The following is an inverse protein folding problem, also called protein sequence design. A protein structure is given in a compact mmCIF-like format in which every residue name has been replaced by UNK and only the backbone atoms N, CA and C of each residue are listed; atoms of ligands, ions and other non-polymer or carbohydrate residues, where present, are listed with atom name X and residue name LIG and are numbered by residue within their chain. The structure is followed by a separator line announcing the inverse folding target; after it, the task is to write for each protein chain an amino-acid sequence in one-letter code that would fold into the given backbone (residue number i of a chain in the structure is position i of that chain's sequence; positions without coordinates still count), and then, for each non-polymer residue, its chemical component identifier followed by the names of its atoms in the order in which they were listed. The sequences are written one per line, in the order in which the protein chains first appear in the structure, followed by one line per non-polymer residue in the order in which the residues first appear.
data_IF_134635615046
#
_entry.id   IF_134635615046
#
_cell.length_a   1.000
_cell.length_b   1.000
_cell.length_c   1.000
_cell.angle_alpha   90.00
_cell.angle_beta   90.00
_cell.angle_gamma   90.00
#
_symmetry.space_group_name_H-M   'P 1'
#
loop_
_entity.id
_entity.type
_entity.pdbx_description
1 polymer ?
#
# COMPACT_ATOMS: atom_id res chain seq x y z
N UNK A 1 -7.22 64.27 -49.96
CA UNK A 1 -6.09 64.03 -48.79
C UNK A 1 -7.08 63.38 -47.02
N UNK A 2 -8.32 63.56 -46.96
CA UNK A 2 -9.36 62.94 -46.42
C UNK A 2 -9.32 61.15 -46.29
N UNK A 3 -9.56 60.77 -46.87
CA UNK A 3 -9.51 59.25 -47.20
C UNK A 3 -8.44 58.25 -46.05
N UNK A 4 -7.09 58.62 -46.24
CA UNK A 4 -6.03 58.05 -45.69
C UNK A 4 -6.25 58.37 -44.18
N UNK A 5 -6.07 59.24 -43.45
CA UNK A 5 -6.69 59.89 -42.37
C UNK A 5 -7.63 58.78 -41.66
N UNK A 6 -9.03 58.39 -42.29
CA UNK A 6 -9.90 57.89 -41.82
C UNK A 6 -9.55 56.61 -41.26
N UNK A 7 -8.98 56.10 -43.01
CA UNK A 7 -8.28 54.41 -43.12
C UNK A 7 -7.21 54.17 -41.75
N UNK A 8 -6.47 55.44 -41.71
CA UNK A 8 -5.17 55.24 -40.65
C UNK A 8 -5.98 55.32 -38.97
N UNK A 9 -7.08 55.74 -38.98
CA UNK A 9 -7.67 55.78 -37.48
C UNK A 9 -8.98 54.55 -37.26
N UNK A 10 -9.38 53.98 -37.90
CA UNK A 10 -9.83 52.80 -38.15
C UNK A 10 -8.99 51.24 -37.84
N UNK A 11 -8.23 51.29 -38.94
CA UNK A 11 -7.05 50.81 -38.21
C UNK A 11 -6.63 50.52 -36.96
N UNK A 12 -6.17 52.34 -36.63
CA UNK A 12 -5.88 52.34 -34.82
C UNK A 12 -6.92 51.93 -33.93
N UNK A 13 -8.01 52.20 -34.72
CA UNK A 13 -8.77 51.74 -33.43
C UNK A 13 -9.69 50.52 -33.39
N UNK A 14 -9.07 49.69 -34.74
CA UNK A 14 -9.12 48.03 -34.80
C UNK A 14 -7.71 47.52 -33.78
N UNK A 15 -6.78 48.04 -34.10
CA UNK A 15 -5.90 47.46 -33.41
C UNK A 15 -5.99 47.73 -31.74
N UNK A 16 -6.45 48.78 -30.90
CA UNK A 16 -7.38 49.15 -29.79
C UNK A 16 -8.35 47.64 -29.33
N UNK A 17 -8.95 47.99 -30.13
CA UNK A 17 -10.40 46.86 -29.83
C UNK A 17 -9.67 45.05 -29.75
N UNK A 18 -8.94 44.85 -30.73
CA UNK A 18 -7.82 43.45 -30.32
C UNK A 18 -7.06 43.23 -29.59
N UNK A 19 -6.78 44.78 -29.16
CA UNK A 19 -5.52 44.80 -27.27
C UNK A 19 -6.60 44.51 -26.76
N UNK A 20 -7.66 45.30 -26.43
CA UNK A 20 -8.93 45.06 -25.72
C UNK A 20 -9.56 43.74 -24.92
N UNK A 21 -9.71 43.17 -26.18
CA UNK A 21 -10.46 42.01 -26.49
C UNK A 21 -9.12 40.91 -25.69
N UNK A 22 -7.82 40.58 -26.02
CA UNK A 22 -6.84 39.84 -25.23
C UNK A 22 -6.73 40.18 -24.48
N UNK A 23 -6.54 41.48 -23.52
CA UNK A 23 -6.20 41.72 -22.10
C UNK A 23 -7.52 41.01 -21.63
N UNK A 24 -8.64 41.49 -21.96
CA UNK A 24 -10.03 41.20 -20.98
C UNK A 24 -9.81 39.46 -21.06
N UNK A 25 -9.66 38.53 -22.32
CA UNK A 25 -9.24 36.98 -22.55
C UNK A 25 -8.90 36.54 -21.32
N UNK A 26 -7.30 37.52 -21.15
CA UNK A 26 -6.21 37.12 -19.96
C UNK A 26 -6.43 37.45 -19.00
N UNK A 27 -7.26 38.67 -18.29
CA UNK A 27 -7.40 38.46 -16.37
C UNK A 27 -8.65 37.63 -16.58
N UNK A 28 -9.58 37.77 -17.62
CA UNK A 28 -10.45 36.89 -17.43
C UNK A 28 -10.46 35.13 -16.93
N UNK A 29 -8.96 34.30 -17.75
CA UNK A 29 -8.22 33.50 -17.11
C UNK A 29 -7.38 33.77 -16.43
N UNK A 30 -6.72 35.04 -15.50
CA UNK A 30 -6.41 35.14 -14.26
C UNK A 30 -7.08 35.39 -12.98
N UNK A 31 -8.05 36.03 -13.65
CA UNK A 31 -9.53 35.92 -12.51
C UNK A 31 -9.98 34.54 -12.06
N UNK A 32 -9.81 33.79 -12.68
CA UNK A 32 -10.98 32.23 -12.54
C UNK A 32 -9.78 31.61 -12.15
N UNK A 33 -8.34 31.40 -12.31
CA UNK A 33 -7.77 30.90 -12.37
C UNK A 33 -6.68 31.15 -10.99
N UNK A 34 -6.77 32.65 -10.44
CA UNK A 34 -6.05 33.27 -9.71
C UNK A 34 -4.67 33.48 -9.42
N UNK A 35 -4.11 33.41 -10.76
CA UNK A 35 -2.69 32.99 -11.76
C UNK A 35 -2.43 34.11 -12.35
N UNK A 36 -1.57 34.23 -12.48
CA UNK A 36 -0.93 35.43 -13.94
C UNK A 36 -0.63 33.72 -15.24
N UNK A 37 -1.26 34.33 -16.46
CA UNK A 37 -1.42 33.84 -17.34
C UNK A 37 0.17 33.13 -17.93
N UNK A 38 0.76 34.33 -17.83
CA UNK A 38 2.42 34.17 -18.09
C UNK A 38 3.30 34.68 -17.11
N UNK A 39 3.51 33.11 -16.61
CA UNK A 39 4.27 33.65 -14.96
C UNK A 39 6.13 34.14 -15.63
N UNK A 40 6.25 33.62 -16.84
CA UNK A 40 7.95 34.10 -17.22
C UNK A 40 7.78 35.30 -17.52
N UNK A 41 6.96 35.89 -18.12
CA UNK A 41 6.75 37.57 -18.12
C UNK A 41 6.92 38.03 -17.12
N UNK A 42 5.98 37.62 -16.21
CA UNK A 42 5.63 38.54 -15.21
C UNK A 42 6.73 38.18 -14.20
N UNK A 43 7.26 37.19 -14.11
CA UNK A 43 8.92 37.40 -13.79
C UNK A 43 9.60 37.46 -13.96
N UNK A 44 10.46 38.15 -14.83
CA UNK A 44 10.94 38.81 -16.02
C UNK A 44 12.11 37.87 -16.27
N UNK A 45 11.50 36.70 -16.97
CA UNK A 45 12.47 35.75 -17.17
C UNK A 45 13.06 35.00 -15.93
N UNK A 46 12.92 35.10 -14.45
CA UNK A 46 13.17 34.67 -13.59
C UNK A 46 12.36 33.66 -12.90
N UNK A 47 12.38 32.13 -13.71
CA UNK A 47 11.09 31.31 -13.40
C UNK A 47 11.71 30.13 -12.46
N UNK A 48 13.16 30.04 -11.83
CA UNK A 48 13.72 29.37 -11.05
C UNK A 48 12.89 29.04 -10.08
N UNK A 49 12.83 29.83 -9.07
CA UNK A 49 11.62 29.40 -8.05
C UNK A 49 10.55 28.67 -7.93
N UNK A 50 9.86 29.24 -9.08
CA UNK A 50 8.69 28.40 -9.76
C UNK A 50 8.87 26.95 -9.84
N UNK A 51 9.70 26.64 -10.49
CA UNK A 51 10.69 25.62 -11.23
C UNK A 51 10.70 24.20 -10.23
N UNK A 52 10.78 24.80 -8.99
CA UNK A 52 11.71 24.48 -8.03
C UNK A 52 10.95 24.12 -7.15
N UNK A 53 9.50 25.16 -7.19
CA UNK A 53 8.28 24.47 -6.37
C UNK A 53 7.38 23.46 -6.72
N UNK A 54 7.53 23.89 -8.47
CA UNK A 54 6.80 22.55 -9.39
C UNK A 54 7.35 21.35 -9.09
N UNK A 55 8.79 20.98 -8.74
CA UNK A 55 9.62 19.77 -8.88
C UNK A 55 9.26 19.50 -7.39
N UNK A 56 9.34 20.40 -6.68
CA UNK A 56 8.99 19.75 -4.89
C UNK A 56 7.89 18.80 -4.58
N UNK A 57 6.58 20.15 -5.54
CA UNK A 57 5.25 19.41 -5.60
C UNK A 57 5.04 18.05 -5.92
N UNK A 58 6.08 17.77 -6.98
CA UNK A 58 5.67 16.51 -7.94
C UNK A 58 6.29 15.31 -7.04
N UNK A 59 7.34 15.69 -6.46
CA UNK A 59 8.13 15.10 -5.23
C UNK A 59 7.15 14.41 -4.19
N UNK A 60 6.79 15.66 -3.61
CA UNK A 60 5.90 15.39 -2.42
C UNK A 60 4.28 14.72 -2.68
N UNK A 61 4.07 14.77 -4.11
CA UNK A 61 2.87 14.01 -4.81
C UNK A 61 3.49 12.47 -4.64
N UNK A 62 4.37 12.45 -5.58
CA UNK A 62 5.31 10.72 -5.16
C UNK A 62 5.12 10.05 -3.97
N UNK A 63 5.75 11.38 -2.66
CA UNK A 63 5.96 10.43 -1.90
C UNK A 63 4.74 10.22 -1.23
N UNK A 64 3.55 11.22 -1.56
CA UNK A 64 2.01 10.79 -0.95
C UNK A 64 1.56 9.79 -1.47
N UNK A 65 1.84 9.13 -2.42
CA UNK A 65 1.82 7.82 -3.59
C UNK A 65 2.33 6.91 -2.51
N UNK A 66 3.79 6.96 -2.63
CA UNK A 66 4.31 5.75 -1.52
C UNK A 66 4.19 5.61 -0.54
N UNK A 67 3.59 6.75 0.76
CA UNK A 67 2.91 6.57 2.10
C UNK A 67 1.43 5.73 1.93
N UNK A 68 1.09 6.22 1.06
CA UNK A 68 -0.57 5.80 1.03
C UNK A 68 -0.29 4.15 0.97
N UNK A 69 0.25 3.81 -0.21
CA UNK A 69 0.26 2.23 -0.66
C UNK A 69 1.12 1.51 0.15
N UNK A 70 1.96 2.35 1.35
CA UNK A 70 2.43 1.31 2.60
C UNK A 70 1.59 1.30 3.32
N UNK A 71 0.80 2.57 3.81
CA UNK A 71 -0.15 2.55 4.96
C UNK A 71 -1.11 1.22 4.77
N UNK A 72 -1.47 1.30 3.32
CA UNK A 72 -2.54 0.11 3.01
C UNK A 72 -2.12 -1.50 2.97
N UNK A 73 -0.64 -1.67 2.96
CA UNK A 73 0.29 -2.68 2.96
C UNK A 73 0.53 -2.88 4.63
N UNK A 74 0.52 -2.37 5.43
CA UNK A 74 0.62 -1.66 6.74
C UNK A 74 -0.94 -2.82 7.53
N UNK A 75 -1.72 -2.03 7.04
CA UNK A 75 -3.29 -1.85 7.69
C UNK A 75 -3.32 -3.37 6.92
N UNK A 76 -3.55 -4.12 6.14
CA UNK A 76 -3.66 -5.65 5.59
C UNK A 76 -2.40 -6.52 6.11
N UNK A 77 -1.46 -6.48 6.83
CA UNK A 77 -0.37 -7.20 7.76
C UNK A 77 -1.40 -6.77 9.25
N UNK A 78 -1.82 -5.91 9.57
CA UNK A 78 -1.95 -5.84 10.95
C UNK A 78 -3.87 -6.56 11.06
N UNK A 79 -4.55 -6.43 9.90
CA UNK A 79 -6.03 -7.34 9.66
C UNK A 79 -5.30 -8.59 9.39
N UNK A 80 -4.31 -9.44 8.91
CA UNK A 80 -3.76 -10.52 9.00
C UNK A 80 -3.72 -11.32 10.18
N UNK A 81 -2.34 -10.36 10.61
CA UNK A 81 -1.98 -10.95 12.69
C UNK A 81 -3.45 -10.75 13.52
N UNK A 82 -4.01 -9.86 13.46
CA UNK A 82 -5.36 -10.40 13.95
C UNK A 82 -6.00 -11.13 14.25
N UNK A 83 -6.31 -11.57 12.63
CA UNK A 83 -6.66 -13.02 12.21
C UNK A 83 -5.88 -14.28 13.07
N UNK A 84 -4.94 -13.97 12.75
CA UNK A 84 -4.15 -15.12 13.03
C UNK A 84 -3.81 -15.19 14.89
N UNK A 85 -3.63 -14.00 15.57
CA UNK A 85 -3.62 -13.55 17.09
C UNK A 85 -5.29 -14.45 17.13
N UNK A 86 -6.47 -14.33 16.68
CA UNK A 86 -7.68 -14.89 17.39
C UNK A 86 -7.97 -16.05 16.59
N UNK A 87 -7.03 -16.81 16.07
CA UNK A 87 -7.28 -18.12 16.01
C UNK A 87 -6.53 -19.03 16.60
N UNK A 88 -5.30 -18.67 17.28
CA UNK A 88 -4.27 -18.69 18.61
C UNK A 88 -5.06 -19.18 19.21
N UNK A 89 -5.99 -17.62 19.76
CA UNK A 89 -6.57 -17.75 20.88
C UNK A 89 -7.90 -18.77 21.19
N UNK A 90 -8.34 -19.18 20.28
CA UNK A 90 -9.45 -20.02 20.38
C UNK A 90 -8.93 -21.28 19.91
N UNK A 91 -7.53 -22.22 19.64
CA UNK A 91 -6.73 -22.80 19.51
C UNK A 91 -6.65 -23.25 21.17
N UNK A 92 -5.84 -22.11 21.68
CA UNK A 92 -5.40 -22.22 23.00
C UNK A 92 -6.44 -22.83 24.07
N UNK A 93 -7.83 -22.13 24.06
CA UNK A 93 -9.15 -22.73 24.69
C UNK A 93 -10.07 -24.11 24.29
N UNK A 94 -8.87 -25.10 22.86
CA UNK A 94 -9.33 -26.07 22.63
C UNK A 94 -8.41 -27.27 23.32
N UNK A 95 -7.26 -26.07 23.37
CA UNK A 95 -6.44 -27.04 23.59
C UNK A 95 -6.26 -27.30 25.52
N UNK A 96 -6.79 -26.55 25.82
CA UNK A 96 -7.15 -26.76 27.54
C UNK A 96 -7.85 -27.37 27.79
N UNK A 97 -9.01 -27.52 26.56
CA UNK A 97 -10.42 -28.55 27.28
C UNK A 97 -10.15 -29.69 26.48
N UNK A 98 -8.91 -30.18 25.81
CA UNK A 98 -8.33 -31.45 25.50
C UNK A 98 -7.97 -32.09 26.92
N UNK A 99 -7.13 -31.39 27.47
CA UNK A 99 -6.93 -31.35 28.57
C UNK A 99 -7.38 -32.89 29.79
N UNK A 100 -8.56 -32.04 29.55
CA UNK A 100 -9.77 -32.66 30.20
C UNK A 100 -10.32 -34.12 30.16
N UNK A 101 -10.03 -34.66 28.94
CA UNK A 101 -10.64 -35.70 27.47
C UNK A 101 -9.97 -36.34 27.82
N UNK A 102 -10.82 -37.86 28.27
CA UNK A 102 -10.29 -38.89 27.87
C UNK A 102 -10.31 -40.32 26.77
N UNK A 103 -10.99 -39.81 25.99
CA UNK A 103 -11.11 -40.54 25.19
C UNK A 103 -10.58 -40.39 23.63
N UNK A 104 -10.42 -41.77 22.55
CA UNK A 104 -9.48 -41.75 21.67
C UNK A 104 -10.23 -40.65 20.44
N UNK A 105 -11.33 -40.63 20.32
CA UNK A 105 -11.99 -40.12 19.21
C UNK A 105 -11.80 -38.56 18.84
N UNK A 106 -11.98 -38.12 20.24
CA UNK A 106 -11.83 -36.86 20.68
C UNK A 106 -10.41 -36.30 20.19
N UNK A 107 -9.48 -36.76 20.53
CA UNK A 107 -7.97 -36.44 20.66
C UNK A 107 -7.80 -36.13 19.41
N UNK A 108 -8.25 -37.47 18.21
CA UNK A 108 -8.23 -37.40 17.12
C UNK A 108 -9.21 -36.12 16.48
N UNK A 109 -10.03 -35.75 16.94
CA UNK A 109 -10.84 -34.27 16.22
C UNK A 109 -10.27 -33.24 16.81
N UNK A 110 -9.64 -33.05 17.90
CA UNK A 110 -8.85 -31.90 18.86
C UNK A 110 -7.42 -31.75 17.70
N UNK A 111 -6.39 -33.37 17.27
CA UNK A 111 -5.37 -33.04 16.03
C UNK A 111 -5.99 -32.06 14.88
N UNK A 112 -7.05 -32.57 14.16
CA UNK A 112 -7.65 -32.34 12.91
C UNK A 112 -7.84 -30.87 13.19
N UNK A 113 -8.36 -30.53 14.23
CA UNK A 113 -8.64 -28.96 14.52
C UNK A 113 -7.42 -28.01 14.35
N UNK A 114 -6.31 -28.39 15.34
CA UNK A 114 -5.23 -28.03 15.54
C UNK A 114 -4.38 -28.21 14.20
N UNK A 115 -4.27 -28.87 13.23
CA UNK A 115 -4.44 -28.96 12.22
C UNK A 115 -4.56 -28.20 11.25
N UNK A 116 -6.10 -27.84 11.13
CA UNK A 116 -6.52 -26.79 10.72
C UNK A 116 -6.55 -25.34 11.00
N UNK A 117 -6.29 -25.17 12.13
CA UNK A 117 -5.68 -23.90 12.67
C UNK A 117 -4.48 -23.41 12.41
N UNK A 118 -3.42 -24.19 12.31
CA UNK A 118 -1.97 -24.22 11.69
C UNK A 118 -2.12 -23.69 10.37
N UNK A 119 -2.45 -24.45 10.14
CA UNK A 119 -2.93 -24.30 8.30
C UNK A 119 -3.79 -23.10 7.94
N UNK A 120 -4.88 -22.44 8.52
CA UNK A 120 -4.89 -21.35 8.28
C UNK A 120 -3.75 -20.25 8.76
N UNK A 121 -2.73 -20.22 9.85
CA UNK A 121 -2.02 -19.23 10.20
C UNK A 121 -0.74 -19.32 9.19
N UNK A 122 -0.65 -20.42 8.88
CA UNK A 122 0.23 -20.73 7.70
C UNK A 122 0.31 -19.70 6.66
N UNK A 123 -1.40 -19.90 5.99
CA UNK A 123 -1.97 -19.78 5.02
C UNK A 123 -1.73 -17.71 4.96
N UNK A 124 -1.99 -17.52 6.69
CA UNK A 124 -1.91 -16.36 6.85
C UNK A 124 -0.77 -15.76 6.74
N UNK A 125 0.24 -15.64 7.42
CA UNK A 125 1.36 -15.61 6.99
C UNK A 125 1.87 -15.65 5.93
N UNK A 126 1.58 -16.48 4.63
CA UNK A 126 1.95 -16.62 3.10
C UNK A 126 0.49 -15.76 2.19
N UNK A 127 -0.16 -14.84 2.85
CA UNK A 127 -0.95 -13.62 2.66
C UNK A 127 0.29 -13.06 1.16
N UNK A 128 -0.52 -12.92 -0.31
CA UNK A 128 0.19 -12.44 -1.62
C UNK A 128 -1.55 -11.40 -1.56
N UNK A 129 -0.08 -10.32 -2.12
CA UNK A 129 -1.32 -9.11 -2.87
C UNK A 129 -0.84 -8.78 -3.83
N UNK A 130 -1.16 -8.41 -5.40
CA UNK A 130 -0.14 -7.91 -6.38
C UNK A 130 0.82 -9.04 -6.66
N UNK A 131 0.68 -9.96 -6.32
CA UNK A 131 2.09 -11.09 -6.63
C UNK A 131 3.10 -11.18 -5.18
N UNK A 132 2.76 -10.27 -4.56
CA UNK A 132 3.90 -9.62 -3.17
C UNK A 132 3.48 -10.38 -2.29
N UNK A 133 4.40 -11.40 -1.59
CA UNK A 133 3.78 -12.16 -0.18
C UNK A 133 3.97 -11.03 1.19
N UNK A 134 3.10 -10.60 2.00
CA UNK A 134 3.18 -9.49 2.71
C UNK A 134 4.76 -9.63 4.04
N UNK A 135 4.47 -11.18 4.36
CA UNK A 135 5.70 -10.97 5.10
C UNK A 135 7.22 -11.53 4.51
N UNK A 136 7.24 -11.78 4.02
CA UNK A 136 8.56 -12.29 2.95
C UNK A 136 9.55 -11.61 2.90
N UNK A 137 9.25 -10.05 3.58
CA UNK A 137 10.75 -9.02 3.65
C UNK A 137 10.51 -8.84 2.15
N UNK A 138 12.18 -8.63 2.03
CA UNK A 138 12.83 -8.27 0.21
C UNK A 138 12.09 -9.61 -0.36
N UNK A 139 12.57 -10.56 -0.05
CA UNK A 139 11.94 -11.57 -0.83
C UNK A 139 10.76 -11.81 -1.53
N UNK A 140 10.08 -10.69 -1.96
CA UNK A 140 8.22 -10.74 -1.59
C UNK A 140 7.70 -12.07 -2.93
N UNK A 141 8.93 -12.30 -3.92
CA UNK A 141 8.41 -13.59 -4.95
C UNK A 141 7.78 -14.72 -4.57
N UNK A 142 8.52 -14.88 -2.63
CA UNK A 142 8.40 -16.16 -2.53
C UNK A 142 7.22 -16.10 -1.29
N UNK A 143 6.85 -17.51 -0.98
CA UNK A 143 6.05 -17.80 0.55
C UNK A 143 6.84 -17.52 1.61
N UNK A 144 6.50 -16.97 2.59
CA UNK A 144 7.12 -16.44 3.69
C UNK A 144 7.61 -17.34 4.56
N UNK A 145 6.84 -18.20 4.60
CA UNK A 145 6.88 -19.80 5.51
C UNK A 145 6.70 -21.22 4.41
N UNK A 146 7.17 -22.35 5.29
CA UNK A 146 6.83 -23.45 4.51
C UNK A 146 5.03 -23.83 4.51
N UNK A 147 4.67 -25.04 3.50
CA UNK A 147 2.94 -24.69 3.70
C UNK A 147 3.17 -26.19 4.78
N UNK A 148 1.56 -25.93 5.11
CA UNK A 148 1.34 -27.13 6.00
C UNK A 148 1.63 -28.54 5.91
N UNK A 149 1.63 -29.11 4.64
CA UNK A 149 1.87 -30.47 5.06
C UNK A 149 3.64 -30.70 4.75
N UNK A 150 4.67 -29.98 4.29
CA UNK A 150 5.97 -29.57 4.07
C UNK A 150 6.50 -29.60 5.36
N UNK A 151 5.61 -28.43 6.75
CA UNK A 151 6.06 -28.21 7.90
C UNK A 151 5.60 -29.55 8.84
N UNK A 152 4.56 -30.33 8.60
CA UNK A 152 3.87 -31.50 9.05
C UNK A 152 5.09 -32.78 9.04
N UNK A 153 5.13 -32.89 7.73
CA UNK A 153 6.30 -33.53 6.97
C UNK A 153 7.65 -33.56 7.67
N UNK A 154 8.75 -32.60 7.91
CA UNK A 154 9.23 -31.85 8.79
C UNK A 154 9.67 -32.23 10.17
N UNK A 155 8.23 -31.99 11.02
CA UNK A 155 8.07 -32.34 12.15
C UNK A 155 8.09 -33.42 12.80
N UNK A 156 7.11 -34.16 11.74
CA UNK A 156 7.17 -35.75 12.69
C UNK A 156 8.57 -36.73 11.99
N UNK A 157 9.70 -36.05 11.07
CA UNK A 157 11.05 -36.42 11.29
C UNK A 157 11.77 -36.17 12.41
N UNK A 158 11.53 -35.09 12.96
CA UNK A 158 12.30 -34.40 14.31
C UNK A 158 11.50 -35.50 15.49
N UNK A 159 10.24 -34.84 15.31
CA UNK A 159 9.88 -36.09 16.63
C UNK A 159 10.13 -37.50 16.81
N UNK A 160 10.61 -38.31 15.59
CA UNK A 160 10.65 -39.65 15.39
C UNK A 160 11.97 -40.22 16.34
N UNK A 161 10.86 -41.18 17.00
CA UNK A 161 11.83 -41.99 18.24
C UNK A 161 12.18 -40.92 19.24
N UNK A 162 10.77 -40.15 19.58
CA UNK A 162 10.79 -39.41 20.91
C UNK A 162 9.75 -40.39 21.98
N UNK A 163 9.72 -40.05 22.94
CA UNK A 163 8.74 -40.93 23.70
C UNK A 163 8.33 -40.48 24.84
N UNK A 164 8.98 -39.06 25.22
CA UNK A 164 8.70 -38.47 26.61
C UNK A 164 7.77 -37.11 25.79
N UNK A 165 6.66 -36.25 26.60
CA UNK A 165 7.01 -34.51 26.19
C UNK A 165 7.73 -33.67 25.84
N UNK A 166 8.71 -34.37 27.46
CA UNK A 166 9.82 -33.27 27.36
C UNK A 166 11.17 -33.37 26.18
N UNK A 167 11.00 -34.57 25.91
CA UNK A 167 12.05 -35.23 24.78
C UNK A 167 10.88 -34.30 23.54
N UNK A 168 9.90 -34.40 23.07
CA UNK A 168 9.27 -33.59 22.33
C UNK A 168 9.69 -32.09 22.04
N UNK A 169 9.47 -31.51 22.79
CA UNK A 169 9.76 -29.91 23.60
C UNK A 169 11.36 -29.55 23.31
N UNK A 170 12.28 -30.68 23.74
CA UNK A 170 13.36 -30.47 23.29
C UNK A 170 13.79 -30.42 22.12
N UNK A 171 13.16 -31.45 21.03
CA UNK A 171 13.24 -31.44 19.59
C UNK A 171 12.86 -30.79 18.96
N UNK A 172 12.10 -29.73 19.36
CA UNK A 172 10.99 -28.27 18.61
C UNK A 172 11.50 -26.99 19.19
N UNK A 173 12.51 -26.55 19.83
CA UNK A 173 13.45 -25.69 20.35
C UNK A 173 14.72 -26.14 19.84
N UNK A 174 14.91 -26.65 18.99
CA UNK A 174 16.28 -26.40 18.11
C UNK A 174 16.20 -26.30 16.99
#
# INVERSE_FOLDING_TARGET
MESVGDLARNLVLTAHHTRLNRELDQLGVEIATGFVRDPARHLQGDVTGLVALDRDLSRLEAFRVSTTEAGARAATMQTTLDEIQSRAELLSQVLLSAELTPTQEMRETFSEEARNAMGQVLNGLNRNIGGRFLFSGTASDTPSVAGLDTMLADLRTALAGQATAADVDTALDT
#
